data_IF_916948539753
#
_entry.id   IF_916948539753
#
_cell.length_a   1.000
_cell.length_b   1.000
_cell.length_c   1.000
_cell.angle_alpha   90.00
_cell.angle_beta   90.00
_cell.angle_gamma   90.00
#
_symmetry.space_group_name_H-M   'P 1'
#
loop_
_entity.id
_entity.type
_entity.pdbx_description
1 polymer ?
#
# COMPACT_ATOMS: atom_id res chain seq x y z
N UNK A 1 -58.10 52.13 43.70
CA UNK A 1 -59.03 51.66 43.83
C UNK A 1 -59.43 50.93 45.32
N UNK A 2 -60.49 51.35 46.17
CA UNK A 2 -60.64 51.05 47.43
C UNK A 2 -60.51 49.17 47.16
N UNK A 3 -60.10 48.59 48.17
CA UNK A 3 -59.97 47.48 48.74
C UNK A 3 -62.07 46.86 48.90
N UNK A 4 -61.78 45.62 48.22
CA UNK A 4 -63.44 44.88 48.98
C UNK A 4 -63.57 45.20 50.80
N UNK A 5 -62.48 44.86 51.63
CA UNK A 5 -62.54 45.76 53.09
C UNK A 5 -62.50 47.02 53.32
N UNK A 6 -61.90 47.82 52.40
CA UNK A 6 -62.34 48.80 52.64
C UNK A 6 -63.78 49.53 52.64
N UNK A 7 -64.10 48.67 51.16
CA UNK A 7 -65.47 49.31 51.10
C UNK A 7 -66.95 48.92 52.46
N UNK A 8 -66.31 47.60 52.90
CA UNK A 8 -67.11 46.74 53.54
C UNK A 8 -67.00 47.66 55.37
N UNK A 9 -65.72 48.38 55.18
CA UNK A 9 -65.40 49.21 56.25
C UNK A 9 -66.13 50.42 56.33
N UNK A 10 -66.19 51.02 55.68
CA UNK A 10 -66.67 52.01 54.70
C UNK A 10 -67.88 53.39 55.84
N UNK A 11 -67.91 53.87 56.71
CA UNK A 11 -69.04 54.52 57.18
C UNK A 11 -69.14 55.93 56.87
N UNK A 12 -70.19 55.89 56.78
CA UNK A 12 -71.30 57.24 55.97
C UNK A 12 -71.30 58.34 57.35
N UNK A 13 -71.40 59.84 57.08
CA UNK A 13 -72.01 60.42 58.17
C UNK A 13 -73.26 60.51 58.49
N UNK A 14 -73.85 60.64 59.20
CA UNK A 14 -75.39 60.46 59.50
C UNK A 14 -76.09 61.99 58.64
N UNK A 15 -76.40 61.92 58.19
CA UNK A 15 -77.36 63.11 57.60
C UNK A 15 -78.79 64.26 58.00
N UNK A 16 -78.08 64.98 58.43
CA UNK A 16 -79.42 65.76 59.35
C UNK A 16 -81.18 66.12 59.17
N UNK A 17 -81.26 65.61 57.12
CA UNK A 17 -82.69 65.98 57.01
C UNK A 17 -82.39 65.00 55.68
N UNK A 18 -83.54 64.32 55.62
CA UNK A 18 -83.75 63.96 54.08
C UNK A 18 -82.42 63.03 53.60
N UNK A 19 -81.76 62.37 54.11
CA UNK A 19 -80.95 61.50 53.86
C UNK A 19 -80.93 59.68 53.62
N UNK A 20 -80.07 59.40 53.09
CA UNK A 20 -80.57 58.22 52.63
C UNK A 20 -80.91 56.67 53.86
N UNK A 21 -81.70 55.64 53.45
CA UNK A 21 -82.35 54.78 54.66
C UNK A 21 -80.90 53.84 54.53
N UNK A 22 -79.87 54.22 55.72
CA UNK A 22 -79.38 53.49 56.64
C UNK A 22 -78.87 52.09 56.23
N UNK A 23 -80.56 50.95 56.44
CA UNK A 23 -80.51 50.02 56.11
C UNK A 23 -80.36 48.98 54.69
N UNK A 24 -81.07 49.87 54.18
CA UNK A 24 -80.63 50.06 52.66
C UNK A 24 -79.56 50.06 51.64
N UNK A 25 -78.80 51.29 52.50
CA UNK A 25 -77.14 51.45 52.24
C UNK A 25 -76.56 50.42 52.55
N UNK A 26 -76.33 49.41 53.82
CA UNK A 26 -75.87 48.33 54.20
C UNK A 26 -76.07 47.01 52.90
N UNK A 27 -77.57 47.20 52.98
CA UNK A 27 -77.88 45.52 51.84
C UNK A 27 -76.91 45.94 50.78
N UNK A 28 -77.18 47.11 50.02
CA UNK A 28 -76.45 47.63 49.30
C UNK A 28 -74.66 47.16 49.28
N UNK A 29 -74.24 47.81 50.29
CA UNK A 29 -72.41 47.27 50.72
C UNK A 29 -72.43 46.26 50.57
N UNK A 30 -73.03 45.04 51.44
CA UNK A 30 -72.89 43.98 51.30
C UNK A 30 -72.77 43.14 50.50
N UNK A 31 -74.00 42.92 49.62
CA UNK A 31 -74.03 42.84 48.26
C UNK A 31 -72.63 43.28 47.14
N UNK A 32 -72.55 44.07 47.06
CA UNK A 32 -71.18 45.29 46.33
C UNK A 32 -69.85 44.50 47.12
N UNK A 33 -69.57 44.53 48.34
CA UNK A 33 -68.69 43.93 48.99
C UNK A 33 -68.61 42.38 48.31
N UNK A 34 -69.52 41.57 48.27
CA UNK A 34 -69.57 40.51 47.58
C UNK A 34 -68.62 40.08 46.27
N UNK A 35 -69.86 40.97 45.19
CA UNK A 35 -69.63 41.08 43.96
C UNK A 35 -68.10 41.55 43.84
N UNK A 36 -67.70 42.56 44.38
CA UNK A 36 -66.51 43.16 44.17
C UNK A 36 -65.36 42.20 44.57
N UNK A 37 -65.04 41.63 45.67
CA UNK A 37 -64.68 40.19 46.28
C UNK A 37 -64.19 39.11 45.22
N UNK A 38 -65.45 38.82 44.64
CA UNK A 38 -65.47 37.54 43.48
C UNK A 38 -64.56 38.46 41.80
N UNK A 39 -65.05 39.59 41.70
CA UNK A 39 -64.18 40.14 40.89
C UNK A 39 -62.54 40.11 40.80
N UNK A 40 -62.36 40.40 42.55
CA UNK A 40 -60.71 40.82 43.02
C UNK A 40 -59.95 39.10 42.88
N UNK A 41 -61.03 38.16 43.36
CA UNK A 41 -60.40 36.55 42.83
C UNK A 41 -59.88 36.27 41.64
N UNK A 42 -61.30 36.93 40.92
CA UNK A 42 -61.29 35.96 39.55
C UNK A 42 -59.83 36.85 38.68
N UNK A 43 -59.90 38.39 39.49
CA UNK A 43 -58.95 39.19 38.31
C UNK A 43 -57.37 38.55 38.93
N UNK A 44 -57.39 38.25 39.77
CA UNK A 44 -55.87 37.47 40.69
C UNK A 44 -55.28 36.07 40.17
N UNK A 45 -56.66 35.20 39.48
CA UNK A 45 -56.94 34.06 38.67
C UNK A 45 -56.32 34.01 37.81
N UNK A 46 -56.71 35.19 36.90
CA UNK A 46 -56.51 35.70 35.64
C UNK A 46 -54.95 36.08 35.16
N UNK A 47 -54.99 36.96 36.10
CA UNK A 47 -53.44 37.78 36.45
C UNK A 47 -52.50 35.91 36.57
N UNK A 48 -52.72 35.13 37.08
CA UNK A 48 -51.69 33.80 37.72
C UNK A 48 -51.76 32.93 36.08
N UNK A 49 -52.52 32.68 35.91
CA UNK A 49 -53.28 32.55 34.38
C UNK A 49 -52.58 32.49 33.31
N UNK A 50 -52.29 34.26 32.96
CA UNK A 50 -52.03 34.90 32.26
C UNK A 50 -50.18 35.06 32.24
N UNK A 51 -50.14 34.90 33.74
CA UNK A 51 -48.03 34.43 34.43
C UNK A 51 -48.24 33.37 33.18
N UNK A 52 -48.90 32.12 33.74
CA UNK A 52 -48.11 30.61 33.46
C UNK A 52 -48.24 30.30 31.99
N UNK A 53 -49.28 31.06 31.28
CA UNK A 53 -48.85 31.34 30.27
C UNK A 53 -47.70 32.31 29.25
N UNK A 54 -47.97 33.32 29.48
CA UNK A 54 -46.43 33.80 29.24
C UNK A 54 -45.41 32.69 29.33
N UNK A 55 -44.84 32.51 30.58
CA UNK A 55 -43.93 31.26 30.77
C UNK A 55 -43.36 30.58 29.95
N UNK A 56 -45.13 29.50 29.81
CA UNK A 56 -45.15 28.67 28.65
C UNK A 56 -44.59 29.19 27.09
N UNK A 57 -45.20 29.92 26.77
CA UNK A 57 -44.81 30.52 25.43
C UNK A 57 -43.15 30.88 25.14
N UNK A 58 -42.56 31.58 26.56
CA UNK A 58 -41.40 31.55 26.63
C UNK A 58 -40.41 30.46 26.62
N UNK A 59 -41.44 29.37 27.17
CA UNK A 59 -40.48 27.87 27.03
C UNK A 59 -40.19 27.59 25.83
N UNK A 60 -41.70 27.39 25.09
CA UNK A 60 -41.80 26.78 24.05
C UNK A 60 -40.70 27.49 22.73
N UNK A 61 -40.38 29.03 22.76
CA UNK A 61 -39.66 29.82 22.02
C UNK A 61 -38.13 29.33 22.51
N UNK A 62 -37.71 29.28 23.42
CA UNK A 62 -36.65 28.79 23.73
C UNK A 62 -36.09 27.24 23.34
N UNK A 63 -37.21 26.76 23.34
CA UNK A 63 -36.92 25.21 22.89
C UNK A 63 -36.91 25.32 21.53
N UNK A 64 -37.50 25.76 20.97
CA UNK A 64 -37.84 26.07 18.83
C UNK A 64 -36.61 26.63 18.74
N UNK A 65 -36.29 27.66 19.36
CA UNK A 65 -34.72 28.25 19.07
C UNK A 65 -34.00 27.01 19.43
N UNK A 66 -34.06 26.44 20.11
CA UNK A 66 -32.73 25.40 20.39
C UNK A 66 -32.85 23.90 19.23
N UNK A 67 -33.79 24.02 18.92
CA UNK A 67 -34.23 22.93 17.91
C UNK A 67 -33.79 23.74 16.97
N UNK A 68 -34.10 24.93 16.21
CA UNK A 68 -33.59 25.99 14.60
C UNK A 68 -32.07 25.77 15.12
N UNK A 69 -31.07 25.34 15.90
CA UNK A 69 -29.94 25.43 16.16
C UNK A 69 -29.35 24.38 15.98
N UNK A 70 -29.95 23.21 16.45
CA UNK A 70 -29.80 21.61 16.23
C UNK A 70 -29.99 21.04 14.93
N UNK A 71 -30.93 21.92 14.43
CA UNK A 71 -31.20 21.64 12.68
C UNK A 71 -30.12 22.19 11.40
N UNK A 72 -29.66 23.38 12.45
CA UNK A 72 -28.86 24.36 11.76
C UNK A 72 -26.90 23.49 11.44
N UNK A 73 -27.00 23.06 13.32
CA UNK A 73 -25.52 22.50 13.10
C UNK A 73 -25.62 20.88 12.56
N UNK A 74 -27.04 20.31 12.46
CA UNK A 74 -26.93 19.02 11.71
C UNK A 74 -26.45 18.89 10.37
N UNK A 75 -27.44 20.09 9.53
CA UNK A 75 -27.44 20.38 8.08
C UNK A 75 -25.75 20.78 7.94
N UNK A 76 -25.11 21.25 8.61
CA UNK A 76 -23.77 21.89 8.42
C UNK A 76 -22.60 21.09 8.64
N UNK A 77 -23.20 19.86 9.52
CA UNK A 77 -22.41 18.41 9.42
C UNK A 77 -22.35 17.69 8.97
N UNK A 78 -23.49 17.79 7.98
CA UNK A 78 -24.04 16.84 7.25
C UNK A 78 -23.31 17.19 5.77
N UNK A 79 -23.52 18.54 5.76
CA UNK A 79 -22.60 19.13 4.09
C UNK A 79 -21.43 18.99 3.99
N UNK A 80 -20.57 19.10 5.52
CA UNK A 80 -19.02 18.87 5.94
C UNK A 80 -18.67 17.58 5.61
N UNK A 81 -19.51 16.00 6.03
CA UNK A 81 -19.38 14.96 6.04
C UNK A 81 -19.29 14.88 4.21
N UNK A 82 -20.22 15.45 3.10
CA UNK A 82 -20.17 15.28 2.31
C UNK A 82 -19.18 16.13 1.51
N UNK A 83 -18.76 17.00 2.12
CA UNK A 83 -17.76 17.72 1.13
C UNK A 83 -16.17 17.10 1.40
N UNK A 84 -16.11 16.18 2.50
CA UNK A 84 -15.13 15.66 2.95
C UNK A 84 -14.95 13.91 2.40
N UNK A 85 -15.86 13.80 2.73
CA UNK A 85 -16.50 12.03 0.90
C UNK A 85 -16.01 12.55 0.08
N UNK A 86 -16.46 13.98 -0.72
CA UNK A 86 -15.82 14.00 -2.09
C UNK A 86 -14.67 14.58 -2.48
N UNK A 87 -13.68 15.38 -1.07
CA UNK A 87 -12.37 15.59 -1.35
C UNK A 87 -11.97 13.83 -1.35
N UNK A 88 -11.82 13.34 -0.27
CA UNK A 88 -11.11 11.60 -0.01
C UNK A 88 -11.65 11.01 -1.77
N UNK A 89 -12.50 11.22 -2.04
CA UNK A 89 -12.97 10.63 -3.57
C UNK A 89 -12.33 11.00 -4.22
N UNK A 90 -11.95 12.40 -4.77
CA UNK A 90 -11.10 13.33 -5.73
C UNK A 90 -9.73 12.48 -5.38
N UNK A 91 -9.46 12.81 -4.10
CA UNK A 91 -7.96 12.20 -3.62
C UNK A 91 -7.56 10.70 -3.84
N UNK A 92 -8.58 10.05 -3.31
CA UNK A 92 -8.35 8.33 -4.18
C UNK A 92 -7.78 8.29 -5.70
N UNK A 93 -9.10 8.40 -6.38
CA UNK A 93 -9.56 8.42 -7.82
C UNK A 93 -8.13 9.27 -8.11
N UNK A 94 -6.99 10.29 -8.08
CA UNK A 94 -6.06 10.85 -8.14
C UNK A 94 -4.79 10.21 -7.79
N UNK A 95 -4.54 9.15 -6.66
CA UNK A 95 -3.66 8.17 -5.94
C UNK A 95 -3.92 7.15 -6.68
N UNK A 96 -4.57 6.83 -7.37
CA UNK A 96 -5.12 5.24 -8.02
C UNK A 96 -4.81 5.63 -9.25
N UNK A 97 -4.99 6.47 -10.09
CA UNK A 97 -4.90 7.04 -11.42
C UNK A 97 -3.02 7.31 -11.60
N UNK A 98 -2.66 8.04 -10.55
CA UNK A 98 -1.22 8.21 -10.48
C UNK A 98 -0.26 7.01 -10.56
N UNK A 99 -0.79 6.14 -9.44
CA UNK A 99 -0.14 4.56 -9.45
C UNK A 99 -0.81 3.65 -10.59
N UNK A 100 -1.75 3.88 -11.53
CA UNK A 100 -1.88 3.11 -12.55
C UNK A 100 -0.59 3.45 -13.47
N UNK A 101 -1.35 4.41 -13.79
CA UNK A 101 0.18 5.48 -14.70
C UNK A 101 1.68 5.45 -14.48
N UNK A 102 1.93 5.53 -13.26
CA UNK A 102 3.19 4.62 -13.03
C UNK A 102 3.81 3.81 -13.23
N UNK A 103 3.13 2.36 -12.83
CA UNK A 103 2.96 0.96 -13.06
C UNK A 103 2.74 0.85 -14.70
N UNK A 104 1.77 1.64 -15.42
CA UNK A 104 1.86 1.55 -17.27
C UNK A 104 3.18 1.71 -17.41
N UNK A 105 3.71 2.95 -16.69
CA UNK A 105 4.99 3.48 -17.43
C UNK A 105 6.37 2.74 -17.05
N UNK A 106 6.65 2.07 -15.98
CA UNK A 106 7.19 0.82 -15.68
C UNK A 106 6.93 -0.43 -16.53
N UNK A 107 5.96 -1.11 -16.46
CA UNK A 107 5.77 -1.73 -17.61
C UNK A 107 6.10 -1.99 -18.83
N UNK A 108 6.00 -0.66 -19.51
CA UNK A 108 6.40 0.02 -20.76
C UNK A 108 7.75 -0.03 -20.99
N UNK A 109 8.60 0.15 -19.86
CA UNK A 109 10.16 0.30 -20.18
C UNK A 109 10.46 -1.25 -19.53
N UNK A 110 10.35 -1.57 -18.81
CA UNK A 110 10.54 -3.37 -18.64
C UNK A 110 10.28 -4.02 -19.93
N UNK A 111 9.27 -3.94 -20.50
CA UNK A 111 8.91 -4.46 -22.35
C UNK A 111 9.92 -3.76 -23.20
N UNK A 112 10.02 -2.65 -23.28
CA UNK A 112 11.27 -2.30 -24.10
C UNK A 112 12.63 -2.36 -23.99
N UNK A 113 13.47 -3.08 -22.40
CA UNK A 113 14.53 -3.56 -22.12
C UNK A 113 14.63 -5.15 -22.49
N UNK A 114 12.86 -6.19 -22.24
CA UNK A 114 12.78 -7.27 -22.84
C UNK A 114 13.35 -7.61 -24.15
N UNK A 115 12.34 -6.27 -24.99
CA UNK A 115 12.46 -6.58 -26.92
C UNK A 115 14.23 -6.54 -26.81
N UNK A 116 14.71 -5.07 -26.53
CA UNK A 116 15.73 -5.32 -26.58
C UNK A 116 16.95 -6.16 -26.60
N UNK A 117 16.69 -6.92 -25.21
CA UNK A 117 17.29 -8.10 -24.67
C UNK A 117 17.28 -9.47 -25.77
N UNK A 118 15.67 -9.40 -26.34
CA UNK A 118 15.29 -10.38 -27.34
C UNK A 118 16.21 -10.62 -28.74
N UNK A 119 16.47 -9.36 -28.61
CA UNK A 119 16.76 -8.77 -30.10
C UNK A 119 18.15 -9.34 -30.38
N UNK A 120 18.92 -8.61 -29.17
CA UNK A 120 20.44 -8.92 -28.63
C UNK A 120 20.61 -10.42 -28.84
N UNK A 121 19.81 -11.33 -27.90
CA UNK A 121 19.54 -13.22 -27.92
C UNK A 121 19.96 -13.06 -29.24
N UNK A 122 18.57 -12.55 -30.37
CA UNK A 122 18.19 -13.29 -31.91
C UNK A 122 19.47 -12.85 -32.27
N UNK A 123 20.26 -11.87 -32.77
CA UNK A 123 21.33 -11.55 -33.02
C UNK A 123 22.82 -12.33 -32.57
N UNK A 124 23.15 -12.47 -31.86
CA UNK A 124 23.83 -13.12 -31.25
C UNK A 124 23.54 -14.52 -31.70
N UNK A 125 22.53 -15.10 -31.68
CA UNK A 125 22.54 -16.43 -31.90
C UNK A 125 22.75 -16.85 -33.57
N UNK A 126 22.38 -16.00 -34.04
CA UNK A 126 22.15 -15.83 -35.70
C UNK A 126 24.12 -15.74 -35.96
N UNK A 127 24.33 -14.86 -35.32
CA UNK A 127 26.07 -15.21 -35.28
C UNK A 127 26.96 -16.29 -34.79
N UNK A 128 26.00 -16.85 -34.21
CA UNK A 128 26.94 -18.37 -33.50
C UNK A 128 26.46 -19.32 -35.11
N UNK A 129 24.70 -19.14 -35.59
CA UNK A 129 24.83 -20.40 -36.51
C UNK A 129 25.73 -19.71 -37.62
N UNK A 130 25.56 -18.39 -38.00
CA UNK A 130 26.74 -18.28 -38.85
C UNK A 130 28.24 -18.72 -38.68
N UNK A 131 28.69 -18.60 -37.81
CA UNK A 131 30.68 -18.99 -37.30
C UNK A 131 30.25 -20.64 -37.61
N UNK A 132 29.41 -20.98 -37.03
CA UNK A 132 29.22 -22.40 -36.94
C UNK A 132 28.93 -23.14 -38.68
N UNK A 133 28.31 -22.39 -39.43
CA UNK A 133 28.59 -23.14 -40.72
C UNK A 133 29.90 -22.22 -41.88
N UNK A 134 30.31 -21.18 -40.95
CA UNK A 134 31.68 -20.82 -41.60
C UNK A 134 32.89 -22.30 -41.09
N UNK A 135 32.53 -22.70 -39.89
CA UNK A 135 33.94 -23.57 -39.79
C UNK A 135 33.39 -24.96 -40.21
N UNK A 136 32.23 -25.06 -40.52
CA UNK A 136 32.06 -26.40 -41.40
C UNK A 136 32.57 -26.19 -43.06
N UNK A 137 32.35 -25.37 -43.51
CA UNK A 137 32.75 -24.49 -44.58
C UNK A 137 34.24 -24.83 -44.89
N UNK A 138 35.52 -24.07 -43.67
CA UNK A 138 36.72 -24.45 -43.34
C UNK A 138 36.93 -25.86 -43.74
N UNK A 139 36.08 -26.60 -42.61
CA UNK A 139 36.33 -28.04 -42.42
C UNK A 139 36.16 -28.98 -43.71
N UNK A 140 35.36 -28.43 -44.45
CA UNK A 140 35.25 -28.80 -45.83
C UNK A 140 36.40 -28.63 -46.79
N UNK A 141 36.52 -27.50 -46.91
CA UNK A 141 37.35 -27.06 -47.72
C UNK A 141 39.07 -27.68 -47.17
N UNK A 142 39.30 -27.83 -46.23
CA UNK A 142 40.33 -28.62 -45.10
C UNK A 142 40.37 -29.98 -46.10
N UNK A 143 39.34 -30.64 -45.78
CA UNK A 143 38.81 -31.79 -46.52
C UNK A 143 39.47 -32.10 -48.16
N UNK A 144 38.87 -31.29 -48.94
CA UNK A 144 39.17 -31.08 -50.26
C UNK A 144 40.70 -30.74 -50.46
N UNK A 145 41.16 -29.67 -49.69
CA UNK A 145 43.03 -30.01 -49.63
C UNK A 145 43.68 -30.99 -49.37
N UNK A 146 43.10 -31.62 -48.23
CA UNK A 146 43.85 -33.09 -48.09
C UNK A 146 43.64 -34.14 -49.37
N UNK A 147 42.68 -33.87 -50.00
CA UNK A 147 42.33 -34.96 -51.41
C UNK A 147 43.51 -34.51 -52.36
N UNK A 148 44.01 -32.82 -52.73
CA UNK A 148 45.13 -32.71 -53.20
C UNK A 148 46.48 -33.17 -52.27
N UNK A 149 46.52 -33.66 -51.21
CA UNK A 149 48.09 -33.80 -50.59
C UNK A 149 48.04 -35.62 -50.31
N UNK A 150 46.71 -36.05 -51.08
CA UNK A 150 46.66 -37.67 -51.54
C UNK A 150 47.40 -37.95 -52.56
N UNK A 151 48.49 -38.37 -52.75
CA UNK A 151 49.36 -38.71 -54.08
C UNK A 151 48.30 -39.01 -55.13
N UNK A 152 48.99 -38.90 -56.56
CA UNK A 152 48.28 -39.32 -57.59
C UNK A 152 48.55 -41.21 -57.44
N UNK A 153 47.58 -41.70 -58.30
CA UNK A 153 47.86 -42.95 -58.05
C UNK A 153 49.09 -43.89 -58.30
N UNK A 154 49.32 -44.94 -57.68
CA UNK A 154 50.88 -45.34 -57.75
C UNK A 154 51.67 -46.33 -59.01
N UNK A 155 51.36 -45.25 -60.34
CA UNK A 155 51.73 -45.27 -61.59
C UNK A 155 52.81 -44.63 -61.91
N UNK A 156 53.29 -44.11 -61.00
CA UNK A 156 54.61 -43.03 -61.40
C UNK A 156 55.69 -43.12 -60.62
N UNK A 157 55.33 -43.69 -59.34
CA UNK A 157 56.30 -44.44 -58.32
C UNK A 157 56.91 -45.62 -58.51
N UNK A 158 56.70 -46.67 -59.23
CA UNK A 158 57.06 -47.87 -60.27
C UNK A 158 58.40 -47.38 -60.96
N UNK A 159 57.93 -46.33 -61.72
CA UNK A 159 58.52 -45.76 -63.12
C UNK A 159 59.84 -45.57 -62.62
N UNK A 160 59.70 -44.30 -61.53
CA UNK A 160 61.07 -43.44 -61.01
C UNK A 160 62.07 -44.72 -59.75
N UNK A 161 61.17 -45.76 -59.27
CA UNK A 161 61.36 -46.83 -58.95
C UNK A 161 62.95 -47.68 -59.69
N UNK A 162 62.33 -47.61 -60.66
CA UNK A 162 63.20 -48.52 -61.98
C UNK A 162 64.15 -47.71 -62.64
N UNK A 163 63.72 -46.24 -62.72
CA UNK A 163 64.81 -45.53 -62.95
C UNK A 163 66.03 -45.28 -62.31
N UNK A 164 65.72 -45.29 -61.04
CA UNK A 164 66.46 -45.11 -59.47
C UNK A 164 67.25 -46.26 -59.34
N UNK A 165 66.83 -47.48 -59.64
CA UNK A 165 67.63 -48.65 -59.72
C UNK A 165 68.22 -49.08 -60.54
N UNK A 166 68.13 -48.49 -61.80
CA UNK A 166 69.38 -48.48 -62.89
C UNK A 166 70.37 -47.48 -62.69
N UNK A 167 70.22 -46.44 -62.08
CA UNK A 167 71.24 -45.70 -62.11
C UNK A 167 72.28 -45.96 -60.86
N UNK A 168 71.60 -46.65 -59.40
CA UNK A 168 72.23 -47.32 -58.86
C UNK A 168 73.29 -48.20 -59.35
N UNK A 169 72.64 -48.83 -59.86
CA UNK A 169 73.51 -49.94 -60.94
C UNK A 169 74.71 -49.68 -61.00
N UNK A 170 74.53 -48.64 -62.14
CA UNK A 170 75.72 -47.98 -62.54
C UNK A 170 76.43 -47.28 -61.66
N UNK A 171 76.34 -46.94 -60.31
CA UNK A 171 77.10 -46.08 -59.47
C UNK A 171 77.74 -47.51 -58.55
N UNK A 172 77.49 -48.43 -58.50
CA UNK A 172 78.00 -49.74 -57.84
C UNK A 172 79.29 -50.27 -58.90
N UNK A 173 79.69 -50.16 -59.89
CA UNK A 173 80.51 -50.40 -60.62
C UNK A 173 81.95 -49.23 -60.65
N UNK A 174 81.69 -48.26 -60.07
CA UNK A 174 82.96 -47.33 -60.01
C UNK A 174 82.88 -46.68 -58.47
N UNK A 175 83.87 -47.33 -57.92
CA UNK A 175 84.63 -46.67 -56.24
C UNK A 175 83.94 -47.47 -55.77
N UNK A 176 85.24 -48.85 -55.02
CA UNK A 176 85.69 -49.54 -53.87
C UNK A 176 86.24 -48.26 -53.22
N UNK A 177 86.39 -47.88 -52.23
CA UNK A 177 87.46 -47.71 -50.29
C UNK A 177 86.59 -46.47 -50.24
N UNK A 178 87.14 -46.06 -49.40
CA UNK A 178 86.88 -46.20 -48.20
C UNK A 178 86.47 -45.62 -46.87
N UNK A 179 87.09 -45.87 -45.83
CA UNK A 179 86.25 -45.53 -44.43
C UNK A 179 87.30 -45.07 -43.78
N UNK A 180 87.08 -43.80 -43.16
CA UNK A 180 87.43 -43.78 -41.76
C UNK A 180 86.45 -43.24 -40.35
N UNK A 181 86.97 -43.95 -39.39
CA UNK A 181 86.56 -43.60 -38.18
C UNK A 181 86.94 -41.81 -37.41
N UNK A 182 86.98 -42.22 -36.32
CA UNK A 182 87.47 -41.40 -34.89
C UNK A 182 86.65 -40.01 -34.43
N UNK A 183 86.31 -39.84 -32.98
CA UNK A 183 86.20 -40.30 -31.72
C UNK A 183 85.67 -39.46 -30.83
N UNK A 184 85.23 -39.86 -29.60
CA UNK A 184 84.99 -39.14 -28.66
C UNK A 184 85.51 -37.44 -27.99
N UNK A 185 84.19 -36.82 -28.01
CA UNK A 185 85.05 -36.11 -26.38
C UNK A 185 83.08 -35.91 -25.44
N UNK A 186 83.61 -35.34 -24.67
CA UNK A 186 82.09 -35.24 -23.41
C UNK A 186 82.42 -34.40 -22.69
N UNK A 187 81.58 -33.44 -22.60
CA UNK A 187 81.44 -32.78 -21.05
C UNK A 187 79.72 -32.82 -21.07
N UNK A 188 79.25 -33.11 -20.05
CA UNK A 188 79.19 -32.86 -18.49
C UNK A 188 77.46 -31.64 -18.47
N UNK A 189 77.06 -32.12 -16.97
CA UNK A 189 75.34 -32.15 -17.31
C UNK A 189 74.80 -30.57 -16.57
N UNK A 190 73.25 -30.30 -16.96
CA UNK A 190 72.66 -29.52 -16.15
C UNK A 190 72.29 -28.29 -15.81
N UNK A 191 71.43 -27.43 -15.38
CA UNK A 191 69.92 -28.26 -14.92
C UNK A 191 68.87 -27.19 -16.38
N UNK A 192 67.60 -27.71 -16.01
CA UNK A 192 66.26 -27.48 -15.84
C UNK A 192 66.10 -26.17 -16.28
N UNK A 193 65.61 -25.83 -17.75
CA UNK A 193 63.97 -24.63 -17.62
C UNK A 193 63.06 -25.53 -18.27
N UNK A 194 62.11 -24.36 -17.27
CA UNK A 194 60.62 -25.11 -16.90
C UNK A 194 59.72 -24.53 -18.51
N UNK A 195 58.52 -25.43 -18.64
CA UNK A 195 57.94 -25.42 -19.71
C UNK A 195 56.96 -24.59 -19.16
N UNK A 196 56.97 -23.97 -20.12
CA UNK A 196 55.67 -22.50 -19.81
C UNK A 196 54.35 -23.48 -20.67
N UNK A 197 54.15 -24.44 -19.35
CA UNK A 197 52.32 -24.15 -20.22
C UNK A 197 51.10 -22.92 -20.33
N UNK A 198 51.33 -22.36 -21.24
CA UNK A 198 50.05 -21.67 -21.89
C UNK A 198 48.93 -21.90 -21.26
N UNK A 199 48.20 -21.40 -20.60
CA UNK A 199 46.81 -21.68 -19.87
C UNK A 199 45.95 -21.71 -21.23
N UNK A 200 45.38 -23.12 -21.60
CA UNK A 200 44.50 -23.08 -22.33
C UNK A 200 43.00 -22.36 -22.11
N UNK A 201 42.35 -22.12 -23.06
CA UNK A 201 41.06 -21.36 -23.34
C UNK A 201 39.70 -22.23 -22.41
N UNK A 202 39.95 -22.77 -21.54
CA UNK A 202 39.49 -23.31 -20.60
C UNK A 202 39.33 -22.73 -19.05
N UNK A 203 40.84 -22.07 -19.33
CA UNK A 203 41.11 -21.18 -17.10
C UNK A 203 39.77 -19.94 -17.25
N UNK A 204 39.83 -19.15 -18.54
CA UNK A 204 39.01 -18.20 -18.92
C UNK A 204 37.91 -18.24 -18.72
N UNK A 205 37.37 -19.12 -18.92
CA UNK A 205 35.82 -19.54 -18.85
C UNK A 205 35.57 -19.85 -17.26
N UNK A 206 36.28 -20.46 -16.15
CA UNK A 206 36.03 -20.49 -15.13
C UNK A 206 36.55 -19.33 -13.85
N UNK A 207 37.12 -18.11 -14.32
CA UNK A 207 37.38 -17.23 -13.85
C UNK A 207 36.63 -16.03 -13.71
N UNK A 208 35.23 -16.25 -14.37
CA UNK A 208 34.25 -15.02 -14.56
C UNK A 208 33.09 -15.17 -13.50
N UNK A 209 32.88 -16.10 -12.95
CA UNK A 209 32.17 -16.36 -11.88
C UNK A 209 32.76 -16.41 -10.40
N UNK A 210 33.56 -15.88 -9.36
CA UNK A 210 34.16 -15.75 -8.08
C UNK A 210 34.77 -14.06 -8.22
N UNK A 211 33.94 -13.36 -8.77
CA UNK A 211 33.89 -11.32 -7.87
C UNK A 211 32.60 -11.14 -7.53
N UNK A 212 32.20 -11.89 -6.34
CA UNK A 212 31.26 -10.72 -5.78
C UNK A 212 30.64 -11.78 -4.72
N UNK A 213 31.53 -11.74 -3.54
CA UNK A 213 31.52 -11.93 -1.60
C UNK A 213 32.51 -11.88 -0.97
N UNK A 214 32.98 -10.74 -0.66
CA UNK A 214 33.75 -10.72 0.59
C UNK A 214 32.82 -9.75 1.67
N UNK A 215 33.00 -10.89 2.63
CA UNK A 215 32.40 -9.84 4.08
C UNK A 215 33.14 -8.82 4.68
N UNK A 216 32.39 -8.29 5.72
CA UNK A 216 33.03 -7.27 6.47
C UNK A 216 32.52 -8.36 7.91
N UNK A 217 33.72 -7.53 9.25
CA UNK A 217 33.69 -8.91 10.36
C UNK A 217 33.00 -7.45 11.24
N UNK A 218 32.36 -8.14 12.30
CA UNK A 218 32.15 -8.26 13.37
C UNK A 218 33.31 -8.01 15.03
N UNK A 219 32.87 -6.87 15.44
CA UNK A 219 33.90 -7.14 16.91
C UNK A 219 33.00 -7.84 18.35
N UNK A 220 33.80 -8.50 19.27
CA UNK A 220 33.42 -9.55 20.25
C UNK A 220 32.54 -8.26 21.47
N UNK A 221 31.77 -9.16 22.43
CA UNK A 221 31.12 -9.50 23.60
C UNK A 221 32.43 -9.06 24.55
N UNK A 222 31.68 -8.07 25.81
CA UNK A 222 32.16 -7.97 26.56
C UNK A 222 31.09 -8.09 27.94
N UNK A 223 31.73 -8.62 28.84
CA UNK A 223 30.62 -9.01 29.83
C UNK A 223 30.66 -7.63 31.06
N UNK A 224 29.63 -7.07 31.60
CA UNK A 224 29.28 -6.20 32.70
C UNK A 224 27.90 -6.56 33.27
N UNK A 225 27.98 -7.14 34.94
CA UNK A 225 26.94 -6.82 35.40
C UNK A 225 26.63 -5.50 36.06
N UNK A 226 25.63 -4.77 36.25
CA UNK A 226 24.44 -5.13 37.70
C UNK A 226 23.23 -4.30 37.26
N UNK A 227 22.37 -4.85 37.86
CA UNK A 227 21.49 -3.77 38.48
C UNK A 227 20.50 -2.67 38.03
N UNK A 228 19.05 -2.56 37.30
CA UNK A 228 17.99 -1.77 37.93
C UNK A 228 16.57 -2.75 37.22
N UNK A 229 16.02 -2.94 38.41
CA UNK A 229 14.18 -2.98 38.73
C UNK A 229 13.86 -1.60 37.94
N UNK A 230 12.53 -1.92 37.21
CA UNK A 230 11.40 -1.42 37.24
C UNK A 230 10.70 -1.74 35.90
N UNK A 231 9.45 -2.22 35.64
CA UNK A 231 8.34 -2.24 35.28
C UNK A 231 8.07 -1.29 34.09
N UNK A 232 7.63 -1.58 32.95
CA UNK A 232 6.31 -1.65 32.58
C UNK A 232 5.87 -2.37 31.66
N UNK A 233 4.91 -3.39 31.33
CA UNK A 233 3.80 -3.75 30.79
C UNK A 233 4.09 -3.93 29.04
N UNK A 234 3.79 -4.45 28.50
CA UNK A 234 2.64 -4.60 27.39
C UNK A 234 2.11 -6.03 26.43
N UNK A 235 1.16 -6.03 26.34
CA UNK A 235 1.09 -7.15 25.11
C UNK A 235 1.90 -8.68 25.31
N UNK A 236 1.01 -9.72 26.05
CA UNK A 236 0.88 -10.99 25.19
C UNK A 236 0.11 -11.12 24.09
N UNK A 237 0.53 -11.83 23.12
CA UNK A 237 -0.42 -11.89 22.08
C UNK A 237 -0.94 -12.89 22.18
N UNK A 238 -2.53 -13.34 21.77
CA UNK A 238 -3.77 -14.08 22.28
C UNK A 238 -4.25 -14.38 20.70
N UNK A 239 -3.97 -15.45 19.79
CA UNK A 239 -4.33 -16.05 18.59
C UNK A 239 -5.73 -16.65 18.69
N UNK A 240 -6.52 -16.26 17.66
CA UNK A 240 -7.39 -16.67 16.76
C UNK A 240 -8.51 -17.42 17.81
N UNK A 241 -9.95 -17.04 17.99
CA UNK A 241 -10.89 -17.56 17.80
C UNK A 241 -11.94 -16.63 16.99
N UNK A 242 -12.04 -17.27 15.58
CA UNK A 242 -13.33 -17.06 14.88
C UNK A 242 -15.02 -17.25 15.24
N UNK A 243 -15.12 -16.31 15.89
CA UNK A 243 -16.47 -16.42 15.83
C UNK A 243 -18.18 -16.79 14.82
N UNK A 244 -18.19 -17.63 13.96
CA UNK A 244 -19.11 -17.44 12.91
C UNK A 244 -20.07 -18.07 13.27
N UNK A 245 -21.06 -17.16 14.09
CA UNK A 245 -22.46 -17.46 14.49
C UNK A 245 -23.12 -16.37 13.35
N UNK A 246 -24.44 -17.14 13.22
CA UNK A 246 -25.38 -16.73 12.60
C UNK A 246 -26.11 -15.77 12.64
N UNK A 247 -25.95 -14.68 12.63
CA UNK A 247 -26.88 -13.57 13.48
C UNK A 247 -28.19 -13.36 13.72
N UNK A 248 -28.48 -13.21 14.96
CA UNK A 248 -29.57 -14.05 15.63
C UNK A 248 -30.89 -12.53 15.49
N UNK A 249 -31.79 -13.45 13.99
CA UNK A 249 -32.58 -12.26 13.89
C UNK A 249 -33.68 -11.85 15.11
N UNK A 250 -34.13 -10.89 15.06
CA UNK A 250 -34.74 -10.20 16.06
C UNK A 250 -36.41 -9.98 15.21
N UNK A 251 -36.84 -10.92 16.57
CA UNK A 251 -38.62 -11.25 15.83
C UNK A 251 -39.30 -9.98 16.71
N UNK A 252 -39.88 -9.25 15.80
CA UNK A 252 -40.65 -7.93 16.47
C UNK A 252 -42.22 -8.55 16.34
N UNK A 253 -42.47 -9.63 16.31
CA UNK A 253 -44.05 -10.07 16.57
C UNK A 253 -44.70 -9.63 17.59
N UNK A 254 -44.31 -9.44 18.78
CA UNK A 254 -44.68 -8.94 19.95
C UNK A 254 -44.30 -7.81 20.43
N UNK A 255 -43.61 -6.79 19.28
CA UNK A 255 -43.62 -5.25 19.41
C UNK A 255 -44.70 -4.37 19.75
N UNK A 256 -45.39 -4.04 21.06
CA UNK A 256 -46.47 -3.32 21.35
C UNK A 256 -45.78 -1.77 21.04
N UNK A 257 -45.79 -1.56 19.91
CA UNK A 257 -45.38 0.38 19.87
C UNK A 257 -47.33 0.18 19.53
N UNK A 258 -48.05 1.75 20.52
CA UNK A 258 -49.21 2.36 20.00
C UNK A 258 -50.52 1.73 20.50
N UNK A 259 -49.87 1.13 22.04
CA UNK A 259 -51.65 0.65 21.86
C UNK A 259 -51.66 1.62 23.38
N UNK A 260 -51.57 2.80 23.81
CA UNK A 260 -51.80 3.93 24.66
C UNK A 260 -52.09 4.55 24.34
N UNK A 261 -52.30 5.30 22.98
CA UNK A 261 -52.26 6.71 22.38
C UNK A 261 -53.78 6.32 21.62
N UNK A 262 -55.07 6.49 22.46
CA UNK A 262 -56.17 6.47 22.41
C UNK A 262 -56.31 8.17 21.84
N UNK A 263 -56.69 8.27 20.72
CA UNK A 263 -56.73 10.44 20.60
C UNK A 263 -58.91 10.24 20.92
N UNK A 264 -59.10 10.53 21.49
CA UNK A 264 -60.50 11.24 22.01
C UNK A 264 -59.80 12.89 22.43
#
# INVERSE_FOLDING_TARGET
MMTPQEVSQHAFAKANFGGYNMAMVDEFLDQLTEDYTALYKENALLKSKMKVLVEKVEEYRSTEEGMRKALLAAQRTADEIVREAEEKRAQLIGTAEGEARAKIDALRQELENEQLRLSAAKEATAAYVAKLKDLYQHEMDYLNGLSQLTAPAPNQTEQTARDIQSSMEKIVEEETGELPQVEDEVPEEEPEQEVQEDGGLYAELLGMDRKDKEEQPEPRREHRSDRNDRRARRHDEDEEDEDDSPTRRIDFSNLKFGKDYEIK
#
